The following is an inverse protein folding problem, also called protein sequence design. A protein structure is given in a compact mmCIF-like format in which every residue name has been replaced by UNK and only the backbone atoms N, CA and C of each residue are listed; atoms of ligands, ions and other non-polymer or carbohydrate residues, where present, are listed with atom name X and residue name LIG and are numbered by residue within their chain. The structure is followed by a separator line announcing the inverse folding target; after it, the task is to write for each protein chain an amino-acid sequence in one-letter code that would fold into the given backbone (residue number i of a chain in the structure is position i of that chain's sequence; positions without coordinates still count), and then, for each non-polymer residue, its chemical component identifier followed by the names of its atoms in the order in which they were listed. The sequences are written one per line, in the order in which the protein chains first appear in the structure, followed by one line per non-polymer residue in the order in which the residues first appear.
data_IF_589835978264
#
_entry.id   IF_589835978264
#
_cell.length_a   1.000
_cell.length_b   1.000
_cell.length_c   1.000
_cell.angle_alpha   90.00
_cell.angle_beta   90.00
_cell.angle_gamma   90.00
#
_symmetry.space_group_name_H-M   'P 1'
#
loop_
_entity.id
_entity.type
_entity.pdbx_description
1 polymer ?
#
# COMPACT_ATOMS: atom_id res chain seq x y z
N UNK A 1 14.61 -27.49 3.39
CA UNK A 1 14.72 -25.95 2.20
C UNK A 1 13.42 -25.62 2.57
N UNK A 2 13.84 -24.01 2.45
CA UNK A 2 12.28 -23.18 2.38
C UNK A 2 11.47 -23.26 2.05
N UNK A 3 10.84 -24.42 0.81
CA UNK A 3 9.61 -24.46 0.45
C UNK A 3 9.80 -26.01 0.33
N UNK A 4 9.89 -26.62 1.46
CA UNK A 4 10.09 -27.88 1.46
C UNK A 4 8.90 -28.42 1.87
N UNK A 5 8.32 -27.72 2.92
CA UNK A 5 6.95 -28.26 3.46
C UNK A 5 5.92 -27.89 2.52
N UNK A 6 5.75 -26.74 1.78
CA UNK A 6 4.78 -26.48 0.99
C UNK A 6 4.89 -27.65 -0.58
N UNK A 7 6.16 -27.95 -0.79
CA UNK A 7 5.94 -28.85 -2.60
C UNK A 7 5.44 -30.39 -1.64
N UNK A 8 6.31 -30.80 -0.56
CA UNK A 8 5.38 -31.82 0.15
C UNK A 8 3.67 -31.65 0.20
N UNK A 9 3.03 -30.98 0.42
CA UNK A 9 1.96 -30.75 0.91
C UNK A 9 1.07 -30.25 -0.88
N UNK A 10 1.92 -30.37 -2.05
CA UNK A 10 0.98 -29.93 -3.47
C UNK A 10 1.35 -31.38 -4.17
N UNK A 11 0.41 -31.36 -5.36
CA UNK A 11 0.37 -32.67 -6.11
C UNK A 11 0.34 -31.50 -7.64
N UNK A 12 1.60 -31.34 -7.32
CA UNK A 12 2.15 -30.47 -9.16
C UNK A 12 0.92 -31.01 -10.60
N UNK A 13 1.01 -32.22 -10.16
CA UNK A 13 0.12 -33.06 -11.77
C UNK A 13 -1.63 -32.51 -11.24
N UNK A 14 -1.74 -32.32 -10.40
CA UNK A 14 -3.42 -32.14 -10.15
C UNK A 14 -3.47 -30.51 -9.49
N UNK A 15 -2.92 -30.02 -9.01
CA UNK A 15 -2.87 -28.58 -8.84
C UNK A 15 -2.60 -27.53 -10.15
N UNK A 16 -3.15 -26.05 -9.94
CA UNK A 16 -3.00 -24.96 -10.95
C UNK A 16 -2.08 -24.09 -10.04
N UNK A 17 -1.45 -24.56 -8.90
CA UNK A 17 0.02 -23.36 -7.88
C UNK A 17 1.29 -24.06 -8.31
N UNK A 18 1.93 -23.01 -8.42
CA UNK A 18 3.45 -22.83 -8.83
C UNK A 18 4.18 -23.74 -7.85
N UNK A 19 5.30 -24.09 -8.32
CA UNK A 19 6.46 -25.30 -7.61
C UNK A 19 7.48 -24.61 -7.16
N UNK A 20 7.45 -23.41 -7.65
CA UNK A 20 8.31 -22.38 -6.81
C UNK A 20 9.84 -22.52 -7.34
N UNK A 21 10.42 -21.14 -7.77
CA UNK A 21 12.18 -21.26 -7.86
C UNK A 21 13.05 -21.34 -6.86
N UNK A 22 14.28 -22.28 -6.49
CA UNK A 22 14.89 -21.52 -5.22
C UNK A 22 14.45 -19.81 -4.69
N UNK A 23 15.23 -20.16 -3.94
CA UNK A 23 14.98 -18.53 -3.13
C UNK A 23 16.01 -17.59 -3.47
N UNK A 24 16.38 -16.39 -4.06
CA UNK A 24 16.89 -15.36 -4.13
C UNK A 24 17.01 -14.87 -3.05
N UNK A 25 18.18 -14.68 -1.97
CA UNK A 25 18.51 -14.28 -0.99
C UNK A 25 18.16 -12.44 -0.80
N UNK A 26 17.69 -11.87 -1.74
CA UNK A 26 17.48 -10.34 -1.86
C UNK A 26 15.71 -10.66 -1.99
N UNK A 27 14.87 -10.20 -0.96
CA UNK A 27 13.63 -9.73 -0.67
C UNK A 27 13.71 -8.57 -1.28
N UNK A 28 12.42 -8.33 -2.02
CA UNK A 28 12.03 -7.43 -2.38
C UNK A 28 11.05 -6.11 -1.00
N UNK A 29 10.71 -6.67 -0.22
CA UNK A 29 9.47 -6.47 0.85
C UNK A 29 8.27 -6.36 0.29
N UNK A 30 8.26 -7.14 -0.59
CA UNK A 30 7.11 -7.22 -1.19
C UNK A 30 5.47 -8.13 -0.19
N UNK A 31 4.10 -7.71 -0.05
CA UNK A 31 3.34 -8.22 0.34
C UNK A 31 2.01 -8.84 -0.20
N UNK A 32 1.67 -9.82 -0.05
CA UNK A 32 -0.22 -10.02 -0.45
C UNK A 32 -0.59 -10.28 0.47
N UNK A 33 -2.44 -9.89 0.00
CA UNK A 33 -3.25 -10.67 1.31
C UNK A 33 -4.13 -11.25 0.19
N UNK A 34 -4.08 -12.58 0.49
CA UNK A 34 -5.09 -13.28 -0.38
C UNK A 34 -6.52 -13.52 0.21
N UNK A 35 -7.42 -13.45 -0.11
CA UNK A 35 -8.62 -13.62 -0.03
C UNK A 35 -8.95 -14.72 -0.45
N UNK A 36 -9.45 -16.17 0.18
CA UNK A 36 -9.27 -17.50 0.21
C UNK A 36 -10.83 -18.27 0.39
N UNK A 37 -11.81 -18.24 -0.60
CA UNK A 37 -12.78 -19.25 -0.59
C UNK A 37 -13.14 -21.00 -0.02
N UNK A 38 -11.77 -21.16 0.88
CA UNK A 38 -11.27 -22.73 0.98
C UNK A 38 -12.92 -23.08 1.46
N UNK A 39 -12.73 -23.93 2.81
CA UNK A 39 -13.55 -24.93 3.79
C UNK A 39 -14.19 -23.59 4.46
N UNK A 40 -13.81 -22.64 4.87
CA UNK A 40 -13.92 -21.60 5.39
C UNK A 40 -13.11 -20.23 4.61
N UNK A 41 -13.93 -19.36 4.47
CA UNK A 41 -13.47 -17.98 4.13
C UNK A 41 -12.26 -17.14 5.00
N UNK A 42 -10.98 -17.41 4.60
CA UNK A 42 -10.48 -16.28 4.93
C UNK A 42 -9.34 -15.77 4.48
N UNK A 43 -8.24 -15.09 5.22
CA UNK A 43 -7.43 -14.44 4.01
C UNK A 43 -5.86 -14.91 4.66
N UNK A 44 -4.87 -15.15 3.52
CA UNK A 44 -4.16 -15.63 3.58
C UNK A 44 -2.62 -14.21 3.90
N UNK A 45 -2.18 -13.67 4.61
CA UNK A 45 -1.30 -12.79 4.66
C UNK A 45 -0.11 -13.45 4.41
N UNK A 46 0.99 -12.68 3.30
CA UNK A 46 2.43 -13.49 2.91
C UNK A 46 3.61 -11.97 3.03
N UNK A 47 4.51 -12.10 3.53
CA UNK A 47 5.51 -11.21 3.51
C UNK A 47 6.57 -12.23 2.73
N UNK A 48 7.00 -11.13 2.02
CA UNK A 48 8.41 -11.63 1.17
C UNK A 48 9.66 -11.55 2.28
N UNK A 49 10.47 -12.33 3.11
CA UNK A 49 11.01 -12.77 3.67
C UNK A 49 12.17 -14.07 3.16
N UNK A 50 13.62 -13.43 3.06
CA UNK A 50 14.23 -14.40 2.70
C UNK A 50 14.11 -15.26 1.29
N UNK A 51 13.35 -14.31 0.50
CA UNK A 51 13.10 -15.65 -1.19
C UNK A 51 12.21 -16.08 -0.86
N UNK A 52 11.10 -16.25 -0.12
CA UNK A 52 9.96 -16.97 0.39
C UNK A 52 8.95 -16.04 1.05
N UNK A 53 7.66 -16.36 0.77
CA UNK A 53 6.71 -15.79 1.77
C UNK A 53 6.09 -16.76 2.80
N UNK A 54 6.67 -15.47 3.83
CA UNK A 54 6.45 -16.45 4.88
C UNK A 54 4.63 -16.23 5.43
N UNK A 55 4.08 -16.93 5.50
CA UNK A 55 2.44 -16.77 5.37
C UNK A 55 1.72 -17.19 6.72
N UNK A 56 0.64 -16.62 6.62
CA UNK A 56 -0.33 -16.36 8.16
C UNK A 56 -1.74 -16.29 7.32
N UNK A 57 -2.38 -17.23 8.00
CA UNK A 57 -4.13 -17.76 7.65
C UNK A 57 -4.72 -16.53 8.43
N UNK A 58 -5.53 -15.70 8.12
CA UNK A 58 -5.95 -14.54 9.29
C UNK A 58 -8.08 -14.85 8.76
N UNK A 59 -8.44 -15.37 9.74
CA UNK A 59 -9.54 -16.34 9.72
C UNK A 59 -10.82 -15.03 9.46
N UNK A 60 -10.71 -14.03 10.15
CA UNK A 60 -11.59 -12.89 9.92
C UNK A 60 -10.82 -11.72 8.82
N UNK A 61 -10.24 -11.98 8.52
CA UNK A 61 -9.05 -10.46 7.91
C UNK A 61 -8.36 -9.79 8.69
N UNK A 62 -7.65 -8.82 8.47
CA UNK A 62 -7.20 -7.28 8.29
C UNK A 62 -7.81 -6.40 9.13
N UNK A 63 -7.58 -5.44 10.01
CA UNK A 63 -8.11 -4.86 10.51
C UNK A 63 -7.68 -3.54 10.21
N UNK A 64 -8.20 -2.00 9.65
CA UNK A 64 -7.55 -0.85 10.79
C UNK A 64 -8.14 0.07 11.82
N UNK A 65 -8.52 -0.87 12.33
CA UNK A 65 -9.12 -0.93 14.02
C UNK A 65 -8.01 -1.17 14.84
N UNK A 66 -7.51 -0.25 15.42
CA UNK A 66 -6.35 -0.66 16.70
C UNK A 66 -6.82 -1.18 17.84
N UNK A 67 -7.78 -1.17 17.81
CA UNK A 67 -8.62 -2.04 19.31
C UNK A 67 -8.86 -3.73 18.67
N UNK A 68 -9.48 -3.81 17.46
CA UNK A 68 -9.09 -4.93 17.29
C UNK A 68 -7.71 -5.58 16.75
N UNK A 69 -7.94 -7.19 17.87
CA UNK A 69 -6.68 -7.87 17.56
C UNK A 69 -7.03 -9.03 16.61
N UNK A 70 -6.68 -9.44 15.40
CA UNK A 70 -6.85 -10.56 14.22
C UNK A 70 -5.85 -11.82 14.82
N UNK A 71 -6.56 -13.09 14.54
CA UNK A 71 -5.80 -14.35 14.71
C UNK A 71 -5.07 -14.37 13.22
N UNK A 72 -4.13 -14.56 13.67
CA UNK A 72 -3.35 -15.01 12.55
C UNK A 72 -2.59 -16.57 12.47
N UNK A 73 -2.58 -17.50 11.81
CA UNK A 73 -2.09 -18.64 11.77
C UNK A 73 -1.26 -19.10 11.49
N UNK A 74 0.23 -19.42 11.71
CA UNK A 74 1.03 -19.59 10.75
C UNK A 74 1.30 -20.77 9.98
N UNK A 75 1.21 -20.77 8.56
CA UNK A 75 1.36 -21.83 7.62
C UNK A 75 2.64 -21.85 6.79
N UNK A 76 2.72 -22.47 5.96
CA UNK A 76 3.77 -22.89 5.00
C UNK A 76 4.25 -22.37 4.24
N UNK A 77 5.36 -21.80 4.34
CA UNK A 77 5.59 -20.87 3.52
C UNK A 77 5.66 -21.24 1.59
N UNK A 78 5.42 -20.04 1.20
CA UNK A 78 5.19 -19.99 -0.27
C UNK A 78 6.01 -19.85 -1.24
N UNK A 79 5.96 -20.09 -2.60
CA UNK A 79 6.76 -19.61 -3.42
C UNK A 79 6.58 -18.11 -3.80
N UNK A 80 7.94 -17.29 -4.67
CA UNK A 80 7.16 -15.49 -4.83
C UNK A 80 6.04 -15.43 -5.53
N UNK A 81 5.91 -16.22 -6.28
CA UNK A 81 4.95 -16.52 -7.92
C UNK A 81 3.40 -16.12 -7.02
N UNK A 82 3.46 -16.44 -5.94
CA UNK A 82 1.88 -16.32 -5.05
C UNK A 82 1.36 -15.15 -4.96
N UNK A 83 2.63 -14.01 -5.12
CA UNK A 83 2.31 -12.49 -4.99
C UNK A 83 1.43 -11.46 -5.89
N UNK A 84 1.13 -12.99 -7.49
CA UNK A 84 0.20 -12.68 -8.19
C UNK A 84 -0.99 -14.08 -8.85
N UNK A 85 -0.69 -14.72 -7.76
CA UNK A 85 -1.96 -15.82 -7.77
C UNK A 85 -3.21 -15.62 -7.58
N UNK A 86 -3.87 -15.83 -8.68
CA UNK A 86 -5.21 -15.67 -8.61
C UNK A 86 -5.72 -16.66 -9.24
N UNK A 87 -6.53 -18.07 -8.77
CA UNK A 87 -7.53 -18.95 -9.64
C UNK A 87 -8.04 -19.69 -8.53
N UNK A 88 -9.00 -20.83 -8.94
CA UNK A 88 -9.53 -21.87 -8.60
C UNK A 88 -8.43 -22.88 -8.30
N UNK A 89 -8.18 -23.17 -7.15
CA UNK A 89 -7.78 -24.39 -6.70
C UNK A 89 -8.50 -25.79 -6.69
N UNK A 90 -8.13 -26.77 -7.48
CA UNK A 90 -9.31 -27.57 -7.75
C UNK A 90 -9.68 -28.56 -6.45
N UNK A 91 -10.23 -29.30 -6.55
CA UNK A 91 -10.97 -30.18 -5.34
C UNK A 91 -9.95 -31.35 -5.24
N UNK A 92 -10.05 -31.48 -4.20
CA UNK A 92 -9.24 -32.73 -3.48
C UNK A 92 -7.32 -32.52 -3.04
N UNK A 93 -7.15 -31.47 -3.94
CA UNK A 93 -6.11 -30.68 -3.44
C UNK A 93 -5.92 -29.80 -2.15
N UNK A 94 -4.64 -29.56 -1.59
CA UNK A 94 -4.60 -28.59 -0.51
C UNK A 94 -5.04 -27.61 -0.85
N UNK A 95 -5.91 -26.64 0.42
CA UNK A 95 -6.26 -25.12 -0.04
C UNK A 95 -7.38 -25.37 -1.24
N UNK A 96 -8.13 -26.15 -1.78
CA UNK A 96 -9.16 -26.30 -2.63
C UNK A 96 -9.92 -24.88 -2.56
N UNK A 97 -10.06 -24.14 -3.15
CA UNK A 97 -11.31 -23.41 -3.35
C UNK A 97 -11.09 -22.06 -4.29
N UNK A 98 -11.82 -21.04 -4.91
CA UNK A 98 -11.59 -19.71 -5.05
C UNK A 98 -10.54 -18.95 -4.54
N UNK A 99 -9.26 -18.37 -4.94
CA UNK A 99 -8.40 -17.39 -4.66
C UNK A 99 -8.34 -16.04 -5.24
N UNK A 100 -8.04 -14.81 -4.95
CA UNK A 100 -8.22 -13.56 -5.24
C UNK A 100 -7.02 -12.99 -4.52
N UNK A 101 -6.21 -11.89 -5.15
CA UNK A 101 -5.27 -11.24 -4.20
C UNK A 101 -5.86 -9.89 -3.98
N UNK A 102 -6.20 -9.96 -2.98
CA UNK A 102 -7.43 -9.03 -2.16
C UNK A 102 -6.60 -7.90 -2.20
N UNK A 103 -5.34 -7.50 -1.57
CA UNK A 103 -4.31 -6.15 -1.20
C UNK A 103 -2.99 -6.67 -2.11
N UNK A 104 -1.97 -6.01 -2.03
CA UNK A 104 -0.79 -6.18 -2.42
C UNK A 104 -0.24 -4.91 -2.23
N UNK A 105 1.16 -4.90 -2.07
CA UNK A 105 2.14 -3.88 -2.39
C UNK A 105 3.38 -4.12 -1.74
N UNK A 106 4.27 -3.06 -0.92
CA UNK A 106 5.22 -3.32 -0.14
C UNK A 106 5.16 -2.77 1.05
N UNK A 107 5.91 -3.84 2.38
CA UNK A 107 6.15 -3.40 3.50
C UNK A 107 7.88 -3.27 3.92
N UNK A 108 7.95 -2.29 5.05
CA UNK A 108 9.51 -1.90 5.78
C UNK A 108 8.83 -2.45 7.23
N UNK A 109 10.18 -2.84 7.60
CA UNK A 109 9.96 -3.08 9.00
C UNK A 109 10.40 -2.37 9.76
N UNK A 110 9.86 -1.85 11.14
CA UNK A 110 10.67 -0.63 11.96
C UNK A 110 11.59 -1.25 13.11
N UNK A 111 12.15 -0.15 12.57
CA UNK A 111 13.73 -0.71 14.03
C UNK A 111 15.19 -1.01 13.14
N UNK A 112 16.02 -1.43 13.79
CA UNK A 112 17.33 -1.75 13.02
C UNK A 112 17.34 -3.15 12.84
N UNK A 113 16.68 -3.81 13.21
CA UNK A 113 16.15 -5.14 12.85
C UNK A 113 15.94 -5.89 11.52
N UNK A 114 16.66 -6.62 10.68
CA UNK A 114 15.74 -6.96 9.68
C UNK A 114 14.56 -8.12 9.95
N UNK A 115 14.07 -8.04 9.06
CA UNK A 115 12.76 -8.85 9.23
C UNK A 115 12.45 -10.26 9.36
N UNK A 116 13.51 -10.86 9.01
CA UNK A 116 13.65 -12.41 8.96
C UNK A 116 14.26 -12.70 10.75
N UNK A 117 15.13 -12.04 11.44
CA UNK A 117 15.28 -11.48 12.69
C UNK A 117 14.22 -11.36 13.74
N UNK A 118 13.28 -10.34 13.44
CA UNK A 118 11.81 -10.02 14.45
C UNK A 118 11.09 -11.20 13.85
N UNK A 119 10.98 -11.66 13.15
CA UNK A 119 10.22 -13.02 12.79
C UNK A 119 10.60 -13.80 13.78
N UNK A 120 12.04 -14.20 13.96
CA UNK A 120 12.55 -15.50 14.18
C UNK A 120 12.35 -15.06 15.86
N UNK A 121 12.43 -13.94 16.39
CA UNK A 121 11.74 -13.05 17.52
C UNK A 121 10.28 -13.32 18.24
N UNK A 122 9.90 -13.76 17.79
CA UNK A 122 7.90 -13.59 17.48
C UNK A 122 7.38 -12.02 17.54
N UNK A 123 8.03 -11.12 16.61
CA UNK A 123 7.55 -9.40 16.99
C UNK A 123 7.95 -9.09 15.57
N UNK A 124 6.96 -8.80 14.52
CA UNK A 124 7.28 -7.90 13.52
C UNK A 124 6.60 -6.95 13.45
N UNK A 125 7.43 -5.98 13.74
CA UNK A 125 6.60 -4.34 13.40
C UNK A 125 7.04 -4.19 11.87
N UNK A 126 5.68 -3.54 11.04
CA UNK A 126 5.10 -3.94 10.03
C UNK A 126 4.91 -2.59 9.90
N UNK A 127 5.50 -1.77 8.59
CA UNK A 127 5.00 -0.45 7.78
C UNK A 127 4.55 -1.03 6.19
N UNK A 128 2.82 -1.02 6.08
CA UNK A 128 2.52 -1.35 5.12
C UNK A 128 2.38 -0.41 4.32
N UNK A 129 2.22 -0.45 2.76
CA UNK A 129 2.34 0.25 1.85
C UNK A 129 1.25 -0.16 0.37
N UNK A 130 -0.17 -0.65 0.99
CA UNK A 130 -0.80 -1.73 0.10
C UNK A 130 -2.00 -0.35 -0.52
N UNK A 131 -2.71 -0.98 -0.83
CA UNK A 131 -4.44 -0.16 -1.43
C UNK A 131 -5.21 -0.50 -0.23
N UNK A 132 -5.23 -1.02 0.49
CA UNK A 132 -6.16 -1.38 1.54
C UNK A 132 -5.65 -1.75 2.84
N UNK A 133 -4.70 -2.24 3.29
CA UNK A 133 -4.02 -2.10 4.62
C UNK A 133 -2.71 -1.20 4.15
N UNK A 134 -2.59 -0.03 4.81
CA UNK A 134 -1.67 0.83 4.91
C UNK A 134 -1.41 1.09 6.83
N UNK A 135 -0.10 1.72 7.03
CA UNK A 135 0.28 2.19 8.01
C UNK A 135 0.95 1.25 8.76
N UNK A 136 0.91 1.23 9.86
CA UNK A 136 2.26 0.45 11.27
C UNK A 136 1.40 -0.72 11.48
N UNK A 137 1.52 -1.85 11.95
CA UNK A 137 1.10 -2.95 12.03
C UNK A 137 2.12 -3.69 13.10
N UNK A 138 1.59 -4.71 14.03
CA UNK A 138 2.66 -5.63 14.25
C UNK A 138 1.92 -7.26 14.26
N UNK A 139 2.57 -7.71 14.12
CA UNK A 139 2.54 -9.76 14.38
C UNK A 139 3.03 -10.40 15.29
N UNK A 140 2.23 -10.63 16.30
CA UNK A 140 3.13 -10.71 17.62
C UNK A 140 2.98 -12.69 17.76
N UNK A 141 3.67 -13.38 18.01
CA UNK A 141 3.72 -14.77 18.06
C UNK A 141 2.88 -14.64 19.61
N UNK A 142 2.20 -15.48 19.96
CA UNK A 142 1.42 -16.29 21.25
C UNK A 142 2.07 -17.37 21.78
N UNK A 143 1.98 -17.64 23.12
CA UNK A 143 1.96 -19.05 23.36
C UNK A 143 1.00 -20.06 23.50
N UNK A 144 0.34 -19.51 22.44
CA UNK A 144 -0.98 -20.62 22.13
C UNK A 144 -0.82 -21.44 20.69
N UNK A 145 -0.89 -22.54 20.53
CA UNK A 145 -1.00 -23.76 19.46
C UNK A 145 -1.69 -23.62 18.94
N UNK A 146 -2.43 -23.41 17.71
CA UNK A 146 -3.45 -24.02 17.07
C UNK A 146 -3.20 -25.63 16.65
N UNK A 147 -3.61 -26.29 17.55
CA UNK A 147 -2.82 -27.92 17.19
C UNK A 147 -1.60 -27.91 16.92
N UNK A 148 -0.78 -27.95 16.05
CA UNK A 148 0.48 -28.13 15.63
C UNK A 148 1.11 -26.97 15.03
N UNK A 149 0.05 -25.23 14.99
CA UNK A 149 0.66 -24.39 14.29
C UNK A 149 0.67 -23.81 15.44
N UNK A 150 1.70 -22.22 14.75
CA UNK A 150 1.70 -21.17 16.16
C UNK A 150 1.39 -20.44 15.84
N UNK A 151 0.32 -19.09 16.99
CA UNK A 151 -0.58 -18.74 16.78
C UNK A 151 -0.42 -17.34 17.08
N UNK A 152 -0.34 -16.20 16.07
CA UNK A 152 0.33 -15.09 15.68
C UNK A 152 -1.21 -14.15 16.42
N UNK A 153 -1.09 -12.51 16.83
CA UNK A 153 -1.79 -11.31 16.40
C UNK A 153 -1.14 -10.40 15.27
N UNK A 154 -2.27 -10.22 14.75
CA UNK A 154 -2.23 -9.30 13.54
C UNK A 154 -2.84 -7.78 14.16
N UNK A 155 -2.15 -6.90 14.40
CA UNK A 155 -2.48 -5.67 15.35
C UNK A 155 -2.51 -4.22 14.69
N UNK A 156 -3.47 -3.67 14.20
CA UNK A 156 -3.11 -2.46 14.05
C UNK A 156 -2.13 -1.17 14.97
N UNK A 157 -1.12 -0.32 14.42
CA UNK A 157 -0.71 0.32 15.42
C UNK A 157 -1.61 1.46 14.93
N UNK A 158 -1.01 2.71 16.41
CA UNK A 158 -1.85 4.28 16.10
C UNK A 158 -1.46 5.18 15.08
N UNK A 159 -1.99 4.93 13.59
CA UNK A 159 -1.07 6.54 12.92
C UNK A 159 -2.59 6.84 12.42
N UNK A 160 -1.85 7.60 11.38
CA UNK A 160 -3.06 8.36 9.84
C UNK A 160 -3.79 8.05 8.89
N UNK A 161 -3.65 6.12 9.47
CA UNK A 161 -4.25 5.20 8.27
C UNK A 161 -5.16 4.35 9.56
N UNK A 162 -5.40 4.79 11.05
CA UNK A 162 -6.21 4.13 11.33
C UNK A 162 -7.80 4.68 10.71
N UNK A 163 -8.88 3.10 10.69
CA UNK A 163 -10.16 3.67 10.23
C UNK A 163 -10.47 2.32 11.77
N UNK A 164 -11.56 3.09 12.40
CA UNK A 164 -12.27 2.25 13.03
C UNK A 164 -13.64 2.08 12.57
N UNK A 165 -14.01 2.18 11.11
CA UNK A 165 -15.09 1.64 10.26
C UNK A 165 -14.54 0.58 9.43
N UNK A 166 -13.57 0.45 9.20
CA UNK A 166 -13.06 -0.45 8.61
C UNK A 166 -13.79 -1.89 8.16
N UNK A 167 -14.42 -1.91 7.31
CA UNK A 167 -15.10 -3.37 7.04
C UNK A 167 -14.23 -4.45 6.07
N UNK A 168 -13.41 -5.10 6.11
CA UNK A 168 -12.99 -6.26 5.15
C UNK A 168 -13.66 -6.40 4.08
N UNK A 169 -15.18 -6.94 4.47
CA UNK A 169 -16.04 -7.61 3.99
C UNK A 169 -16.57 -6.84 2.48
N UNK A 170 -17.07 -5.12 3.15
CA UNK A 170 -17.36 -4.92 2.35
C UNK A 170 -16.29 -4.29 0.74
N UNK A 171 -15.22 -4.75 0.95
CA UNK A 171 -14.47 -4.96 -0.13
C UNK A 171 -14.21 -6.25 -1.30
N UNK A 172 -15.18 -6.53 -1.62
CA UNK A 172 -14.97 -8.06 -2.12
C UNK A 172 -14.14 -8.34 -3.35
N UNK A 173 -13.63 -6.99 -3.91
CA UNK A 173 -12.85 -7.50 -5.42
C UNK A 173 -11.72 -7.73 -5.39
N UNK A 174 -10.95 -8.12 -6.92
CA UNK A 174 -9.46 -8.63 -6.43
C UNK A 174 -8.84 -7.24 -6.76
N UNK A 175 -7.53 -6.46 -6.32
CA UNK A 175 -6.77 -5.34 -7.01
C UNK A 175 -6.00 -5.42 -7.95
N UNK A 176 -5.78 -6.91 -8.59
CA UNK A 176 -5.25 -6.92 -10.09
C UNK A 176 -6.64 -7.46 -11.12
N UNK A 177 -7.41 -7.74 -11.03
CA UNK A 177 -8.53 -8.24 -11.89
C UNK A 177 -9.75 -7.86 -11.74
N UNK A 178 -10.57 -7.04 -10.43
CA UNK A 178 -11.54 -6.32 -9.96
C UNK A 178 -12.33 -7.84 -9.70
N UNK A 179 -11.96 -8.97 -9.57
CA UNK A 179 -12.95 -9.84 -9.71
C UNK A 179 -13.10 -10.66 -8.14
N UNK A 180 -14.64 -10.50 -8.19
CA UNK A 180 -14.65 -11.07 -6.96
C UNK A 180 -14.44 -12.65 -6.93
N UNK A 181 -14.77 -13.23 -5.52
CA UNK A 181 -14.90 -14.80 -5.45
C UNK A 181 -15.93 -15.31 -6.01
N UNK A 182 -17.15 -14.59 -6.74
CA UNK A 182 -18.28 -15.69 -7.21
C UNK A 182 -18.32 -15.13 -9.06
N UNK A 183 -17.17 -14.02 -9.29
CA UNK A 183 -16.83 -14.32 -10.42
C UNK A 183 -15.74 -15.35 -10.93
N UNK A 184 -15.00 -15.61 -10.12
CA UNK A 184 -13.76 -16.19 -9.85
C UNK A 184 -14.26 -17.85 -10.37
N UNK A 185 -15.32 -17.90 -9.41
CA UNK A 185 -16.32 -19.36 -9.28
C UNK A 185 -17.07 -19.69 -10.69
N UNK A 186 -17.81 -18.23 -11.43
CA UNK A 186 -18.42 -17.91 -12.60
C UNK A 186 -17.53 -18.33 -13.76
N UNK A 187 -16.63 -18.11 -13.43
CA UNK A 187 -15.23 -17.92 -14.82
C UNK A 187 -15.44 -16.57 -15.70
N UNK A 188 -16.24 -15.65 -14.98
CA UNK A 188 -16.64 -14.54 -15.74
C UNK A 188 -14.84 -13.65 -16.06
N UNK A 189 -14.73 -12.74 -16.83
CA UNK A 189 -13.51 -12.39 -17.37
C UNK A 189 -13.33 -11.51 -16.25
N UNK A 190 -11.75 -10.77 -16.69
CA UNK A 190 -11.14 -9.78 -15.44
C UNK A 190 -11.62 -8.49 -15.91
N UNK A 191 -11.96 -7.76 -14.86
CA UNK A 191 -12.28 -6.41 -15.11
C UNK A 191 -11.30 -5.79 -15.18
N UNK A 192 -11.55 -4.27 -15.51
CA UNK A 192 -10.54 -3.37 -15.73
C UNK A 192 -9.99 -3.09 -14.14
N UNK A 193 -8.41 -3.59 -14.29
CA UNK A 193 -7.96 -2.83 -12.77
C UNK A 193 -8.11 -1.52 -11.99
N UNK A 194 -8.48 -1.09 -11.08
CA UNK A 194 -8.94 0.34 -10.07
C UNK A 194 -7.21 0.46 -10.71
N UNK A 195 -7.07 1.41 -11.57
CA UNK A 195 -5.98 2.33 -12.32
C UNK A 195 -4.50 1.23 -12.89
N UNK A 196 -3.52 2.14 -13.91
CA UNK A 196 -3.20 1.24 -14.23
C UNK A 196 -1.87 1.22 -13.13
N UNK A 197 -0.77 0.08 -13.73
CA UNK A 197 -0.07 -0.06 -12.62
C UNK A 197 1.27 0.88 -12.77
N UNK A 198 2.04 1.76 -12.49
CA UNK A 198 3.42 2.44 -12.81
C UNK A 198 3.95 1.97 -13.94
N UNK A 199 4.54 0.10 -14.03
CA UNK A 199 5.13 -0.46 -15.13
C UNK A 199 4.52 -0.68 -16.35
N UNK A 200 3.06 -0.91 -16.18
CA UNK A 200 2.74 -0.50 -17.65
C UNK A 200 2.53 0.94 -17.83
N UNK A 201 2.84 2.29 -17.59
CA UNK A 201 2.63 3.17 -18.55
C UNK A 201 3.82 3.07 -19.25
N UNK A 202 3.20 3.52 -20.35
CA UNK A 202 4.23 3.15 -21.55
C UNK A 202 5.57 4.40 -21.40
N UNK A 203 6.52 4.17 -21.89
CA UNK A 203 7.86 4.67 -21.38
C UNK A 203 8.22 5.01 -19.64
N UNK A 204 7.52 3.68 -18.79
CA UNK A 204 7.83 3.77 -17.53
C UNK A 204 9.50 3.00 -17.76
N UNK A 205 10.40 3.33 -17.06
CA UNK A 205 11.71 2.83 -16.74
C UNK A 205 11.74 2.94 -15.03
N UNK A 206 12.53 1.21 -14.79
CA UNK A 206 12.94 1.61 -13.70
C UNK A 206 14.31 2.52 -12.93
N UNK A 207 14.24 3.32 -12.06
CA UNK A 207 15.23 4.53 -12.12
C UNK A 207 15.31 5.05 -10.56
N UNK A 208 15.95 5.24 -10.06
CA UNK A 208 16.35 5.68 -8.73
C UNK A 208 15.32 7.21 -8.22
N UNK A 209 14.49 7.41 -7.31
CA UNK A 209 14.56 8.74 -7.82
C UNK A 209 14.66 10.21 -7.92
N UNK A 210 14.10 10.81 -8.66
CA UNK A 210 15.07 12.11 -8.93
C UNK A 210 15.60 12.98 -7.91
N UNK A 211 16.65 13.52 -8.23
CA UNK A 211 17.25 14.25 -7.00
C UNK A 211 16.93 15.80 -7.92
N UNK A 212 16.62 15.78 -9.23
CA UNK A 212 16.60 17.07 -10.04
C UNK A 212 15.21 17.14 -10.15
N UNK A 213 14.16 16.65 -9.78
CA UNK A 213 13.01 16.60 -9.91
C UNK A 213 12.35 18.47 -10.27
N UNK A 214 11.76 18.82 -10.87
CA UNK A 214 11.28 19.76 -10.62
C UNK A 214 9.93 20.60 -11.71
N UNK A 215 9.18 21.36 -10.76
CA UNK A 215 7.74 20.91 -11.33
C UNK A 215 7.43 21.34 -13.16
N UNK A 216 6.53 20.14 -12.91
CA UNK A 216 5.58 20.04 -14.98
C UNK A 216 5.15 21.33 -14.64
N UNK A 217 5.50 22.59 -15.51
CA UNK A 217 4.80 23.72 -15.84
C UNK A 217 3.91 23.76 -16.66
N UNK A 218 3.33 24.08 -16.86
CA UNK A 218 1.98 24.76 -18.17
C UNK A 218 2.58 25.44 -18.78
N UNK A 219 1.97 25.35 -20.05
CA UNK A 219 2.41 25.97 -21.46
C UNK A 219 2.00 26.57 -21.64
N UNK A 220 1.84 28.17 -21.74
CA UNK A 220 1.41 29.29 -21.76
C UNK A 220 0.73 29.22 -23.12
N UNK A 221 -0.83 29.84 -23.01
CA UNK A 221 -1.56 30.13 -24.69
C UNK A 221 -1.75 30.99 -24.78
N UNK A 222 -2.05 31.76 -25.99
CA UNK A 222 -2.90 32.89 -25.96
C UNK A 222 -4.37 32.84 -26.05
N UNK A 223 -4.87 31.89 -26.29
CA UNK A 223 -6.37 31.57 -26.21
C UNK A 223 -6.80 30.19 -25.68
N UNK A 224 -8.05 30.17 -25.04
CA UNK A 224 -8.40 29.20 -24.29
C UNK A 224 -9.09 28.06 -25.83
N UNK A 225 -8.69 26.51 -25.42
CA UNK A 225 -9.54 25.85 -26.37
C UNK A 225 -10.07 24.68 -25.75
N UNK A 226 -10.88 24.08 -26.43
CA UNK A 226 -11.88 22.70 -25.76
C UNK A 226 -11.16 21.63 -27.12
N UNK A 227 -11.03 19.93 -26.09
CA UNK A 227 -10.43 19.60 -27.40
C UNK A 227 -11.13 18.18 -26.31
N UNK A 228 -11.80 17.64 -26.45
CA UNK A 228 -12.10 16.00 -26.16
C UNK A 228 -10.75 15.26 -25.58
N UNK A 229 -9.79 15.06 -26.04
CA UNK A 229 -8.84 14.75 -25.62
C UNK A 229 -8.20 15.20 -24.27
N UNK A 230 -8.85 16.05 -23.93
CA UNK A 230 -7.96 17.35 -22.49
C UNK A 230 -9.29 17.56 -21.53
N UNK A 231 -8.81 17.43 -20.23
CA UNK A 231 -9.51 17.88 -19.01
C UNK A 231 -8.59 18.82 -18.77
N UNK A 232 -10.23 19.72 -18.23
CA UNK A 232 -9.26 21.35 -17.50
C UNK A 232 -9.54 21.15 -16.19
N UNK A 233 -8.67 21.30 -15.03
CA UNK A 233 -8.47 21.52 -13.92
C UNK A 233 -8.74 22.56 -13.50
N UNK A 234 -8.83 22.93 -11.91
CA UNK A 234 -9.29 24.57 -11.61
C UNK A 234 -8.17 24.75 -11.20
N UNK A 235 -7.59 26.04 -11.48
CA UNK A 235 -6.34 26.91 -10.53
C UNK A 235 -6.70 27.16 -8.96
N UNK A 236 -5.70 26.44 -8.60
CA UNK A 236 -6.11 26.11 -7.10
C UNK A 236 -4.99 27.85 -6.20
N UNK A 237 -4.88 28.44 -6.76
CA UNK A 237 -4.00 29.61 -6.47
C UNK A 237 -3.23 29.57 -4.52
N UNK A 238 -2.05 28.94 -4.63
CA UNK A 238 -1.78 28.31 -3.83
C UNK A 238 -0.13 28.56 -3.96
N UNK A 239 0.39 27.61 -3.01
CA UNK A 239 2.14 27.30 -2.88
C UNK A 239 2.65 25.93 -3.67
N UNK A 240 3.06 26.20 -4.66
CA UNK A 240 3.61 25.36 -5.80
C UNK A 240 4.82 24.31 -4.95
N UNK A 241 4.61 22.88 -4.35
CA UNK A 241 5.86 22.54 -3.96
C UNK A 241 6.09 20.44 -4.53
N UNK A 242 7.08 20.43 -4.41
CA UNK A 242 7.61 19.10 -5.00
C UNK A 242 7.33 18.49 -3.30
N UNK A 243 6.70 17.08 -3.38
CA UNK A 243 6.90 16.27 -2.35
C UNK A 243 7.19 15.13 -2.10
N UNK A 244 8.96 14.74 -1.83
CA UNK A 244 9.35 14.10 -2.05
C UNK A 244 8.97 12.63 -0.62
N UNK A 245 8.62 11.66 -0.90
CA UNK A 245 8.46 10.53 -0.01
C UNK A 245 9.75 9.20 -0.03
N UNK A 246 10.35 9.09 0.97
CA UNK A 246 10.67 8.16 1.09
C UNK A 246 10.66 7.35 2.52
N UNK A 247 9.67 6.04 2.18
CA UNK A 247 9.15 5.40 3.33
C UNK A 247 7.93 6.33 4.19
N UNK A 248 8.28 6.80 5.46
CA UNK A 248 7.75 7.31 6.48
C UNK A 248 7.96 8.68 6.34
N UNK A 249 9.67 9.02 5.35
CA UNK A 249 10.07 10.43 5.26
C UNK A 249 9.29 11.56 4.30
N UNK A 250 9.23 12.86 4.82
CA UNK A 250 8.56 13.55 3.90
C UNK A 250 9.51 14.81 3.77
N UNK A 251 9.51 15.25 2.68
CA UNK A 251 10.46 16.44 2.58
C UNK A 251 9.33 17.08 1.15
N UNK A 252 9.24 18.28 1.52
CA UNK A 252 8.37 19.05 0.98
C UNK A 252 9.67 20.48 0.51
N UNK A 253 9.60 20.62 -0.81
CA UNK A 253 10.54 21.36 -1.70
C UNK A 253 10.08 22.52 -2.30
N UNK A 254 10.05 23.84 -2.37
CA UNK A 254 9.35 24.47 -3.27
C UNK A 254 10.12 24.82 -4.37
N UNK A 255 9.28 25.34 -5.25
CA UNK A 255 9.95 26.36 -6.85
C UNK A 255 11.59 25.84 -6.84
N UNK A 256 11.56 26.91 -5.87
CA UNK A 256 13.44 27.01 -5.54
C UNK A 256 14.16 26.79 -4.81
N UNK A 257 13.95 25.64 -4.75
CA UNK A 257 14.65 24.65 -3.61
C UNK A 257 14.67 24.40 -2.55
N UNK A 258 13.58 25.40 -1.36
CA UNK A 258 13.83 25.32 0.28
C UNK A 258 13.24 24.26 0.50
N UNK A 259 13.61 23.19 1.29
CA UNK A 259 12.35 22.99 1.75
C UNK A 259 11.85 23.49 3.24
N UNK A 260 10.62 23.31 3.00
CA UNK A 260 9.40 23.81 3.73
C UNK A 260 8.36 22.91 4.46
N UNK A 261 9.51 21.62 4.58
CA UNK A 261 8.50 20.13 5.58
C UNK A 261 7.98 21.01 7.00
N UNK A 262 8.70 21.60 7.47
CA UNK A 262 8.10 22.04 8.89
C UNK A 262 7.37 23.13 8.83
N UNK A 263 7.22 23.56 7.94
CA UNK A 263 5.74 24.59 7.61
C UNK A 263 4.43 24.30 7.77
N UNK A 264 4.32 22.94 7.42
CA UNK A 264 3.06 21.70 6.49
C UNK A 264 3.33 20.83 7.68
N UNK A 265 3.76 20.33 8.38
CA UNK A 265 3.68 19.10 9.14
C UNK A 265 2.40 18.36 9.58
N UNK A 266 1.19 18.98 9.12
CA UNK A 266 0.03 17.85 8.91
C UNK A 266 0.16 17.84 7.20
N UNK A 267 0.91 17.71 6.86
CA UNK A 267 1.39 16.52 5.22
C UNK A 267 2.16 15.47 5.66
N UNK A 268 2.52 15.61 6.84
CA UNK A 268 3.69 14.27 7.20
C UNK A 268 3.13 12.74 7.00
N UNK A 269 1.56 12.78 6.61
CA UNK A 269 0.96 11.49 6.66
C UNK A 269 0.64 11.18 5.07
N UNK A 270 1.07 12.04 3.90
CA UNK A 270 1.02 11.55 2.94
C UNK A 270 1.83 10.17 2.62
N UNK A 271 2.67 9.73 2.63
CA UNK A 271 3.09 8.19 2.60
C UNK A 271 1.87 6.98 3.32
N UNK A 272 1.13 7.44 4.12
CA UNK A 272 0.16 7.24 4.63
C UNK A 272 -1.12 6.77 3.39
N UNK A 273 -1.15 7.57 2.33
CA UNK A 273 -2.11 8.51 1.45
C UNK A 273 -1.90 7.82 0.24
N UNK A 274 -1.07 6.82 -0.09
CA UNK A 274 -0.12 6.48 -1.45
C UNK A 274 0.08 5.09 -1.46
N UNK A 275 -0.10 4.16 -2.44
CA UNK A 275 0.07 3.04 -2.46
C UNK A 275 1.38 2.37 -3.13
N UNK A 276 2.80 3.55 -2.54
CA UNK A 276 4.03 3.18 -2.77
C UNK A 276 4.94 3.99 -1.82
N UNK A 277 5.96 3.09 -1.75
CA UNK A 277 6.90 3.18 -0.53
C UNK A 277 7.62 4.47 -0.28
N UNK A 278 8.06 4.61 -2.12
CA UNK A 278 9.35 6.30 -2.76
C UNK A 278 8.05 6.89 -3.65
N UNK A 279 7.96 7.74 -3.55
CA UNK A 279 6.87 8.40 -4.67
C UNK A 279 8.02 9.87 -4.72
N UNK A 280 7.68 10.75 -5.86
CA UNK A 280 8.23 12.57 -5.73
C UNK A 280 6.62 12.76 -6.46
N UNK A 281 5.68 13.85 -6.12
CA UNK A 281 4.39 14.43 -6.21
C UNK A 281 5.03 15.66 -6.70
N UNK A 282 4.43 16.50 -7.63
CA UNK A 282 4.20 17.71 -7.66
C UNK A 282 2.91 18.10 -7.39
N UNK A 283 2.82 18.70 -6.37
CA UNK A 283 1.42 19.59 -6.16
C UNK A 283 1.51 20.92 -5.66
N UNK A 284 0.25 21.70 -5.30
CA UNK A 284 -0.14 22.89 -4.34
C UNK A 284 -0.04 22.86 -3.37
N UNK A 285 0.52 23.63 -2.07
CA UNK A 285 -0.59 23.73 -1.30
C UNK A 285 -1.35 24.85 -0.89
N UNK A 286 -2.60 24.67 -0.62
CA UNK A 286 -3.94 25.66 -1.04
C UNK A 286 -4.40 25.66 0.42
N UNK A 287 -4.94 26.90 0.88
CA UNK A 287 -5.99 27.04 1.95
C UNK A 287 -7.02 27.22 1.27
N UNK A 288 -8.50 26.52 1.90
CA UNK A 288 -9.70 27.13 1.06
C UNK A 288 -10.83 27.61 1.94
N UNK A 289 -11.53 28.42 1.78
CA UNK A 289 -12.68 29.42 2.03
C UNK A 289 -13.51 28.24 2.83
N UNK A 290 -14.68 28.83 3.44
CA UNK A 290 -15.86 28.24 3.83
C UNK A 290 -16.35 27.71 2.97
N UNK A 291 -16.45 27.51 1.65
CA UNK A 291 -17.11 27.37 0.26
C UNK A 291 -16.30 26.05 -0.43
N UNK A 292 -15.24 26.05 0.38
CA UNK A 292 -14.34 24.79 -0.47
C UNK A 292 -13.45 26.01 -1.67
N UNK A 293 -13.33 26.85 -1.67
CA UNK A 293 -12.88 27.80 -2.87
C UNK A 293 -11.04 27.94 -2.02
N UNK A 294 -10.07 28.31 -3.20
CA UNK A 294 -8.75 29.05 -3.04
C UNK A 294 -8.74 30.06 -2.22
N UNK A 295 -8.58 30.32 -0.98
CA UNK A 295 -8.00 31.71 -0.23
C UNK A 295 -6.48 32.11 -0.29
N UNK A 296 -5.46 32.37 -1.28
CA UNK A 296 -4.41 33.09 -1.02
C UNK A 296 -3.95 33.43 0.03
N UNK A 297 -5.01 34.70 0.45
CA UNK A 297 -4.72 35.71 1.19
C UNK A 297 -4.69 35.17 2.49
N UNK A 298 -5.52 34.14 2.96
CA UNK A 298 -5.81 32.71 3.96
C UNK A 298 -4.12 32.16 4.06
N UNK A 299 -3.43 31.54 3.00
CA UNK A 299 -2.47 30.64 2.94
C UNK A 299 -1.18 31.48 3.61
N UNK A 300 -1.11 32.77 2.78
CA UNK A 300 -0.09 33.87 3.76
C UNK A 300 -0.07 33.92 5.03
N UNK A 301 -1.05 33.35 5.70
CA UNK A 301 -0.77 33.49 7.32
C UNK A 301 -0.06 32.24 7.60
N UNK A 302 0.61 31.29 6.74
CA UNK A 302 0.82 30.29 6.90
C UNK A 302 2.44 30.48 6.99
N UNK A 303 2.60 30.54 5.23
CA UNK A 303 3.81 31.01 4.42
C UNK A 303 5.48 30.72 5.47
N UNK A 304 5.15 32.14 6.02
CA UNK A 304 6.33 32.52 6.95
C UNK A 304 6.17 31.68 8.17
N UNK A 305 5.54 31.08 8.81
CA UNK A 305 5.76 30.18 10.05
C UNK A 305 6.47 29.13 9.84
N UNK A 306 7.78 28.86 10.05
CA UNK A 306 8.58 27.84 9.93
C UNK A 306 7.95 26.52 10.84
N UNK A 307 7.93 26.80 11.97
CA UNK A 307 6.62 25.53 12.13
C UNK A 307 5.15 26.09 13.18
N UNK A 308 4.14 25.94 12.42
CA UNK A 308 2.81 26.05 12.94
C UNK A 308 2.61 25.61 14.21
N UNK A 309 2.28 26.36 15.43
CA UNK A 309 1.06 25.57 16.33
C UNK A 309 0.01 24.78 15.79
N UNK A 310 -0.52 24.05 16.92
CA UNK A 310 -1.66 23.16 16.43
C UNK A 310 -3.11 24.29 16.54
N UNK A 311 -2.95 25.72 16.90
CA UNK A 311 -3.72 26.42 16.82
C UNK A 311 -3.97 27.09 15.46
N UNK A 312 -2.73 27.58 15.26
CA UNK A 312 -2.81 28.25 13.62
C UNK A 312 -2.56 27.24 12.43
N UNK A 313 -2.66 25.80 12.87
CA UNK A 313 -2.98 24.48 11.78
C UNK A 313 -4.62 24.77 11.73
N UNK A 314 -5.11 24.42 12.99
CA UNK A 314 -6.75 24.42 13.20
C UNK A 314 -7.25 26.22 12.33
N UNK A 315 -6.62 27.08 12.65
CA UNK A 315 -7.08 27.98 11.84
C UNK A 315 -6.97 28.17 10.53
N UNK A 316 -6.19 27.79 10.16
CA UNK A 316 -5.76 27.81 8.33
C UNK A 316 -5.17 26.71 8.51
N UNK A 317 -6.16 25.38 8.16
CA UNK A 317 -6.06 24.19 7.33
C UNK A 317 -5.38 24.43 5.43
N UNK A 318 -4.59 23.64 5.57
CA UNK A 318 -3.98 23.58 4.44
C UNK A 318 -4.44 22.07 3.46
N UNK A 319 -4.35 21.72 2.69
CA UNK A 319 -4.17 20.58 1.38
C UNK A 319 -3.56 20.83 0.71
N UNK A 320 -3.02 19.67 0.24
CA UNK A 320 -1.98 19.27 -0.91
C UNK A 320 -2.50 18.75 -2.22
N UNK A 321 -3.11 19.96 -3.26
CA UNK A 321 -3.37 18.94 -4.33
C UNK A 321 -2.55 18.75 -5.25
N UNK A 322 -2.75 17.29 -5.98
CA UNK A 322 -1.30 16.61 -6.89
C UNK A 322 -2.05 16.52 -8.16
N UNK A 323 -0.79 16.83 -8.81
CA UNK A 323 -1.05 17.20 -10.30
C UNK A 323 -0.49 15.95 -11.24
N UNK A 324 0.77 15.51 -10.84
CA UNK A 324 1.84 15.10 -11.40
C UNK A 324 2.36 13.87 -10.42
N UNK A 325 2.60 12.94 -10.39
CA UNK A 325 3.55 11.53 -10.16
C UNK A 325 4.49 11.32 -10.54
N UNK A 326 5.66 11.90 -10.36
CA UNK A 326 7.06 11.89 -11.28
C UNK A 326 7.79 10.87 -11.25
N UNK A 327 7.42 10.54 -9.48
CA UNK A 327 8.07 8.85 -9.58
C UNK A 327 7.43 8.18 -8.44
N UNK A 328 7.18 7.29 -8.71
CA UNK A 328 6.54 6.24 -7.51
C UNK A 328 7.65 4.50 -8.04
N UNK A 329 7.22 4.20 -6.46
CA UNK A 329 8.20 2.73 -6.25
C UNK A 329 7.43 1.76 -4.85
N UNK A 330 6.77 0.95 -5.24
CA UNK A 330 6.21 0.20 -4.51
C UNK A 330 5.48 -1.12 -5.00
#
# INVERSE_FOLDING_TARGET
MALETYRKKRKFDSTNEPAGNEPDAGGAGRFVIQKHAARRLHYDLRLEIDGVLRSWAVPKGPSLDPHEKRLAVRTEDHPIEYLTFEKVIPEGNYGAGAMIVWDRGTFETEGDKPAARQLAEGELKLIFYGRRVVGSFALVRTNRKSGKQEEWLLIKHRDGAVDESFDVDALPGSVLTGRTIEDMLAGAPPGRPPGLPPAMVEGAEEAPPPDDATPMLATAREKPFSNPDWLFEVKWDGVRLLAHIDGQNVRLITRNGNDVTSHYPELNDLPLKLHARRAVLDGEVVALDDAGRPDFGRLQKRMHVGKPSRSQMAATPVHFYVFDLLYAYG
#
